data_IF_693507891045
#
_entry.id   IF_693507891045
#
_cell.length_a   1.000
_cell.length_b   1.000
_cell.length_c   1.000
_cell.angle_alpha   90.00
_cell.angle_beta   90.00
_cell.angle_gamma   90.00
#
_symmetry.space_group_name_H-M   'P 1'
#
loop_
_entity.id
_entity.type
_entity.pdbx_description
1 polymer ?
#
# COMPACT_ATOMS: atom_id res chain seq x y z
N UNK A 1 39.24 26.90 -1.99
CA UNK A 1 38.63 26.51 -0.86
C UNK A 1 37.84 25.00 -2.03
N UNK A 2 38.22 23.54 -1.47
CA UNK A 2 37.64 23.07 -2.26
C UNK A 2 36.07 22.77 -1.83
N UNK A 3 35.38 22.89 -3.37
CA UNK A 3 34.47 22.92 -3.72
C UNK A 3 33.70 21.34 -2.86
N UNK A 4 32.69 21.56 -1.38
CA UNK A 4 32.55 19.98 -0.84
C UNK A 4 30.58 19.76 -1.34
N UNK A 5 30.55 20.24 -2.73
CA UNK A 5 28.96 19.52 -2.67
C UNK A 5 29.20 19.10 -4.27
N UNK A 6 29.18 17.81 -4.90
CA UNK A 6 29.15 17.13 -5.85
C UNK A 6 28.01 17.89 -6.87
N UNK A 7 28.63 18.62 -8.10
CA UNK A 7 27.57 19.02 -9.09
C UNK A 7 26.88 18.04 -9.79
N UNK A 8 27.09 16.91 -9.30
CA UNK A 8 26.16 15.69 -10.12
C UNK A 8 25.35 15.17 -8.75
N UNK A 9 23.80 15.44 -8.98
CA UNK A 9 23.25 14.67 -8.28
C UNK A 9 23.66 13.25 -8.88
N UNK A 10 23.70 12.27 -7.92
CA UNK A 10 23.92 10.68 -8.10
C UNK A 10 21.84 10.93 -8.74
N UNK A 11 22.46 10.98 -10.39
CA UNK A 11 21.19 10.28 -11.15
C UNK A 11 21.08 9.00 -10.36
N UNK A 12 20.48 8.61 -9.59
CA UNK A 12 20.13 7.01 -9.32
C UNK A 12 19.11 6.91 -10.90
N UNK A 13 19.67 6.33 -11.50
CA UNK A 13 19.01 5.81 -12.73
C UNK A 13 18.64 4.11 -12.35
N UNK A 14 17.33 4.43 -11.37
CA UNK A 14 16.88 3.13 -11.42
C UNK A 14 16.51 2.84 -12.32
N UNK A 15 16.79 1.84 -13.24
CA UNK A 15 16.25 1.43 -14.29
C UNK A 15 15.08 0.59 -14.13
N UNK A 16 14.03 0.76 -13.49
CA UNK A 16 13.09 0.14 -13.06
C UNK A 16 12.97 -0.85 -14.21
N UNK A 17 13.21 -2.23 -13.65
CA UNK A 17 12.43 -3.33 -14.08
C UNK A 17 11.23 -2.80 -15.40
N UNK A 18 11.54 -3.48 -16.27
CA UNK A 18 9.87 -3.02 -16.99
C UNK A 18 9.06 -4.01 -16.80
N UNK A 19 9.18 -4.95 -16.33
CA UNK A 19 7.65 -5.79 -15.29
C UNK A 19 7.34 -4.99 -14.16
N UNK A 20 8.31 -4.29 -13.14
CA UNK A 20 7.34 -3.44 -12.19
C UNK A 20 7.17 -2.25 -12.37
N UNK A 21 7.08 -1.89 -13.26
CA UNK A 21 6.67 -0.62 -13.68
C UNK A 21 5.22 -0.63 -14.82
N UNK A 22 5.06 -1.22 -15.07
CA UNK A 22 3.80 -2.18 -15.74
C UNK A 22 3.13 -2.72 -14.69
N UNK A 23 3.40 -3.46 -13.36
CA UNK A 23 2.60 -4.01 -12.51
C UNK A 23 2.13 -2.91 -11.62
N UNK A 24 3.05 -2.05 -11.11
CA UNK A 24 2.46 -0.54 -10.76
C UNK A 24 1.62 0.35 -11.95
N UNK A 25 1.36 0.37 -12.80
CA UNK A 25 0.87 0.94 -13.58
C UNK A 25 -0.83 0.16 -13.35
N UNK A 26 -1.47 -1.03 -13.78
CA UNK A 26 -1.90 -1.90 -13.37
C UNK A 26 -2.83 -1.59 -12.19
N UNK A 27 -4.00 -1.01 -12.00
CA UNK A 27 -4.79 -1.16 -10.84
C UNK A 27 -5.28 -2.64 -10.01
N UNK A 28 -5.65 -3.29 -11.37
CA UNK A 28 -5.55 -5.14 -10.90
C UNK A 28 -4.36 -5.65 -10.84
N UNK A 29 -3.75 -5.67 -11.49
CA UNK A 29 -2.48 -6.65 -11.02
C UNK A 29 -1.93 -5.80 -9.51
N UNK A 30 -1.53 -4.24 -9.47
CA UNK A 30 -1.06 -3.92 -7.80
C UNK A 30 -2.08 -4.88 -6.72
N UNK A 31 -3.11 -4.35 -7.59
CA UNK A 31 -4.22 -4.64 -5.62
C UNK A 31 -4.52 -6.57 -5.30
N UNK A 32 -4.30 -7.20 -6.73
CA UNK A 32 -4.47 -8.20 -6.69
C UNK A 32 -3.25 -9.09 -5.84
N UNK A 33 -2.10 -8.64 -6.25
CA UNK A 33 -0.70 -8.69 -5.35
C UNK A 33 -0.70 -8.66 -4.07
N UNK A 34 -1.12 -7.16 -4.09
CA UNK A 34 -1.59 -6.77 -2.55
C UNK A 34 -2.43 -7.86 -1.97
N UNK A 35 -3.26 -8.29 -2.15
CA UNK A 35 -3.89 -8.79 -1.31
C UNK A 35 -4.03 -9.87 -1.09
N UNK A 36 -2.92 -10.66 -2.57
CA UNK A 36 -2.52 -11.98 -2.47
C UNK A 36 -1.21 -12.21 -1.15
N UNK A 37 -0.24 -11.08 -1.17
CA UNK A 37 0.84 -11.04 -0.57
C UNK A 37 0.62 -10.52 0.77
N UNK A 38 -0.46 -10.28 0.82
CA UNK A 38 -0.65 -9.78 2.74
C UNK A 38 -1.64 -11.03 3.11
N UNK A 39 -2.51 -12.07 2.32
CA UNK A 39 -2.94 -12.84 2.94
C UNK A 39 -2.04 -13.85 3.06
N UNK A 40 -0.48 -13.92 2.08
CA UNK A 40 0.32 -15.14 2.84
C UNK A 40 0.81 -14.79 3.79
N UNK A 41 1.34 -13.53 3.82
CA UNK A 41 1.91 -12.97 5.22
C UNK A 41 0.98 -13.03 6.20
N UNK A 42 0.32 -13.00 6.60
CA UNK A 42 -0.73 -13.49 7.34
C UNK A 42 -0.90 -14.72 7.83
N UNK A 43 -1.04 -15.77 7.13
CA UNK A 43 -0.81 -17.24 7.17
C UNK A 43 0.62 -17.36 7.72
N UNK A 44 1.30 -16.79 7.35
CA UNK A 44 3.02 -16.97 7.86
C UNK A 44 3.04 -16.41 9.39
N UNK A 45 2.83 -15.47 9.57
CA UNK A 45 3.19 -15.19 10.76
C UNK A 45 2.09 -15.41 12.04
N UNK A 46 0.81 -15.77 11.56
CA UNK A 46 -0.27 -16.94 12.46
C UNK A 46 0.50 -18.28 12.46
N UNK A 47 1.64 -18.81 11.85
CA UNK A 47 2.23 -19.91 11.71
C UNK A 47 3.30 -19.80 13.44
N UNK A 48 3.80 -19.12 13.41
CA UNK A 48 5.20 -19.22 13.85
C UNK A 48 4.77 -18.00 15.71
N UNK A 49 3.40 -17.58 15.78
CA UNK A 49 3.16 -16.94 16.98
C UNK A 49 1.45 -16.68 17.42
N UNK A 50 1.03 -17.63 17.44
CA UNK A 50 -0.56 -17.77 17.20
C UNK A 50 -1.51 -17.45 18.42
N UNK A 51 -0.50 -16.76 19.93
CA UNK A 51 -1.33 -16.77 20.68
C UNK A 51 -0.73 -15.09 21.57
N UNK A 52 0.52 -14.72 20.46
CA UNK A 52 1.00 -13.19 21.09
C UNK A 52 0.60 -11.92 20.44
N UNK A 53 -0.14 -11.23 21.58
CA UNK A 53 -0.63 -9.79 21.01
C UNK A 53 0.29 -9.29 20.75
N UNK A 54 1.78 -9.02 20.67
CA UNK A 54 2.66 -8.30 19.72
C UNK A 54 2.64 -9.02 18.24
N UNK A 55 2.90 -10.56 18.18
CA UNK A 55 2.95 -11.22 16.67
C UNK A 55 1.39 -10.60 16.11
N UNK A 56 0.14 -10.69 16.57
CA UNK A 56 -1.10 -9.85 16.61
C UNK A 56 -0.66 -8.65 15.60
N UNK A 57 -0.27 -7.65 16.50
CA UNK A 57 -0.36 -6.28 16.09
C UNK A 57 0.43 -5.96 15.01
N UNK A 58 1.85 -6.62 15.26
CA UNK A 58 3.27 -6.76 14.03
C UNK A 58 2.79 -7.24 12.39
N UNK A 59 1.99 -8.15 12.32
CA UNK A 59 0.76 -8.57 11.45
C UNK A 59 -0.21 -7.74 11.16
N UNK A 60 -0.79 -7.17 11.66
CA UNK A 60 -2.07 -6.60 11.55
C UNK A 60 -1.36 -4.90 10.78
N UNK A 61 -0.36 -4.23 11.43
CA UNK A 61 0.28 -3.56 10.86
C UNK A 61 1.12 -3.49 9.96
N UNK A 62 1.71 -4.33 9.55
CA UNK A 62 2.38 -4.61 8.49
C UNK A 62 2.11 -5.23 7.68
N UNK A 63 0.49 -5.71 7.69
CA UNK A 63 -0.55 -5.76 6.37
C UNK A 63 -0.80 -4.72 6.10
N UNK A 64 -1.06 -3.64 6.86
CA UNK A 64 -1.77 -2.22 6.75
C UNK A 64 -0.70 -1.84 5.97
N UNK A 65 0.80 -1.84 6.29
CA UNK A 65 1.70 -0.84 5.28
C UNK A 65 1.81 -1.35 4.35
N UNK A 66 1.80 -2.32 3.88
CA UNK A 66 1.80 -3.72 2.61
C UNK A 66 0.92 -3.19 1.62
N UNK A 67 -0.58 -2.77 2.43
CA UNK A 67 -1.91 -2.26 1.68
C UNK A 67 -1.19 -0.72 0.88
N UNK A 68 -0.80 -0.43 1.94
CA UNK A 68 -1.10 1.13 1.63
C UNK A 68 0.11 1.36 0.51
N UNK A 69 1.40 1.13 0.87
CA UNK A 69 2.34 1.19 0.23
C UNK A 69 2.57 0.66 -1.43
N UNK A 70 1.62 -0.41 -1.15
CA UNK A 70 1.35 -0.50 -2.77
C UNK A 70 0.29 0.26 -3.47
N UNK A 71 -0.66 0.48 -2.84
CA UNK A 71 -1.56 1.75 -3.02
C UNK A 71 -1.03 2.91 -3.47
N UNK A 72 0.11 3.79 -2.52
CA UNK A 72 0.98 4.98 -3.01
C UNK A 72 1.70 4.44 -4.06
N UNK A 73 1.85 3.44 -4.28
CA UNK A 73 3.04 3.17 -5.32
C UNK A 73 2.35 2.93 -6.78
N UNK A 74 0.85 2.49 -6.44
CA UNK A 74 -0.06 2.74 -7.94
C UNK A 74 -0.78 4.13 -8.12
N UNK A 75 -1.09 4.91 -7.05
CA UNK A 75 -2.05 6.12 -6.88
C UNK A 75 -0.92 7.15 -7.41
N UNK A 76 0.63 7.13 -6.86
CA UNK A 76 1.58 8.23 -7.32
C UNK A 76 1.77 8.24 -8.70
N UNK A 77 1.26 7.15 -9.73
CA UNK A 77 1.40 7.07 -10.71
C UNK A 77 0.49 8.19 -11.77
N UNK A 78 -1.04 8.63 -10.98
CA UNK A 78 -1.85 9.55 -11.71
C UNK A 78 -1.89 10.61 -11.15
N UNK A 79 -2.75 11.58 -11.50
CA UNK A 79 -3.04 12.99 -11.01
C UNK A 79 -3.82 12.66 -10.08
N UNK A 80 -3.92 12.96 -8.71
CA UNK A 80 -5.03 13.48 -7.68
C UNK A 80 -6.66 13.39 -7.68
N UNK A 81 -6.81 14.04 -8.88
CA UNK A 81 -8.35 13.69 -9.50
C UNK A 81 -8.86 12.41 -9.89
N UNK A 82 -8.08 11.55 -10.31
CA UNK A 82 -8.21 10.34 -10.81
C UNK A 82 -8.23 9.03 -8.99
N UNK A 83 -7.72 9.74 -8.43
CA UNK A 83 -7.64 8.70 -6.77
C UNK A 83 -9.22 9.05 -6.01
N UNK A 84 -10.05 9.72 -6.65
CA UNK A 84 -11.40 9.46 -6.17
C UNK A 84 -11.68 7.80 -6.01
N UNK A 85 -11.86 7.75 -7.40
CA UNK A 85 -12.59 6.02 -7.99
C UNK A 85 -11.74 5.39 -7.86
N UNK A 86 -10.27 5.70 -8.28
CA UNK A 86 -9.51 4.10 -7.96
C UNK A 86 -8.72 3.94 -6.70
N UNK A 87 -8.78 4.42 -5.57
CA UNK A 87 -8.86 4.63 -4.01
C UNK A 87 -9.58 3.26 -3.82
N UNK A 88 -10.91 3.63 -4.24
CA UNK A 88 -11.55 2.45 -3.63
C UNK A 88 -11.97 1.34 -4.79
N UNK A 89 -11.91 1.64 -5.87
CA UNK A 89 -11.37 0.56 -7.05
C UNK A 89 -9.96 -0.61 -6.30
N UNK A 90 -9.22 0.05 -6.29
CA UNK A 90 -8.11 -0.81 -5.52
C UNK A 90 -8.57 -1.57 -4.75
N UNK A 91 -9.25 -0.32 -3.33
CA UNK A 91 -9.48 -1.70 -1.98
C UNK A 91 -10.76 -2.64 -2.17
N UNK A 92 -11.34 -2.50 -3.22
CA UNK A 92 -12.28 -3.32 -3.58
C UNK A 92 -11.55 -4.61 -4.07
N UNK A 93 -10.72 -4.89 -5.28
CA UNK A 93 -10.63 -5.20 -6.16
C UNK A 93 -9.06 -6.29 -5.05
N UNK A 94 -8.45 -5.27 -3.84
CA UNK A 94 -7.48 -6.13 -3.23
C UNK A 94 -8.24 -6.60 -2.28
N UNK A 95 -9.34 -6.54 -1.41
CA UNK A 95 -9.84 -7.26 -1.14
C UNK A 95 -10.82 -8.48 -1.43
N UNK A 96 -11.09 -8.70 -2.49
CA UNK A 96 -11.31 -9.26 -3.52
C UNK A 96 -10.63 -10.54 -3.27
N UNK A 97 -9.43 -10.11 -3.55
CA UNK A 97 -8.27 -11.46 -4.34
C UNK A 97 -7.93 -12.03 -2.23
N UNK A 98 -8.00 -11.04 -1.14
CA UNK A 98 -7.47 -11.43 -0.14
C UNK A 98 -8.56 -12.64 0.28
N UNK A 99 -9.67 -12.13 0.03
CA UNK A 99 -10.54 -13.38 0.32
C UNK A 99 -10.67 -14.36 -0.30
N UNK A 100 -10.37 -14.38 -1.41
CA UNK A 100 -10.00 -15.25 -2.56
C UNK A 100 -9.05 -16.16 -1.84
N UNK A 101 -8.00 -15.48 -1.88
CA UNK A 101 -6.67 -16.14 -1.83
C UNK A 101 -7.01 -16.98 -0.08
N UNK A 102 -7.51 -16.51 0.80
CA UNK A 102 -7.78 -17.31 1.78
C UNK A 102 -9.10 -18.24 1.52
N UNK A 103 -9.80 -18.46 0.73
CA UNK A 103 -10.36 -19.09 -0.09
C UNK A 103 -9.75 -20.60 -0.20
N UNK A 104 -9.01 -20.11 -0.88
CA UNK A 104 -7.76 -21.42 -1.55
C UNK A 104 -7.05 -21.81 -0.59
N UNK A 105 -6.59 -21.15 0.20
CA UNK A 105 -5.41 -21.65 1.63
C UNK A 105 -6.88 -22.58 2.35
N UNK A 106 -7.74 -22.13 3.10
CA UNK A 106 -9.07 -22.75 3.56
C UNK A 106 -9.27 -24.11 2.71
N UNK A 107 -9.56 -24.05 1.28
CA UNK A 107 -9.47 -25.28 0.66
C UNK A 107 -8.27 -26.17 0.81
N UNK A 108 -6.96 -26.16 1.09
CA UNK A 108 -5.70 -26.38 1.05
C UNK A 108 -5.52 -27.28 2.27
N UNK A 109 -6.91 -26.36 3.77
CA UNK A 109 -6.84 -26.90 5.15
C UNK A 109 -5.86 -26.30 5.96
N UNK A 110 -4.84 -25.22 5.52
CA UNK A 110 -3.82 -24.26 5.89
C UNK A 110 -4.57 -23.14 7.13
N UNK A 111 -5.82 -22.76 6.37
CA UNK A 111 -5.87 -21.37 6.90
C UNK A 111 -6.79 -21.65 8.34
N UNK A 112 -6.42 -20.61 9.40
CA UNK A 112 -6.59 -20.68 10.73
C UNK A 112 -7.47 -19.05 10.86
N UNK A 113 -8.05 -19.58 12.23
CA UNK A 113 -9.08 -18.18 12.63
C UNK A 113 -7.76 -18.51 14.22
N UNK A 114 -6.73 -17.68 14.92
CA UNK A 114 -6.68 -17.74 15.30
C UNK A 114 -6.04 -18.90 15.92
N UNK A 115 -5.96 -19.90 17.48
CA UNK A 115 -5.61 -21.19 17.37
C UNK A 115 -6.47 -22.31 16.54
N UNK A 116 -7.84 -22.11 15.68
CA UNK A 116 -8.40 -23.05 15.54
C UNK A 116 -8.23 -22.89 13.89
N UNK A 117 -8.58 -24.41 13.18
CA UNK A 117 -9.05 -24.44 11.48
C UNK A 117 -10.14 -23.74 11.39
N UNK A 118 -10.18 -22.66 10.45
CA UNK A 118 -11.10 -21.72 9.44
C UNK A 118 -12.03 -23.07 8.72
N UNK A 119 -13.58 -22.77 9.13
CA UNK A 119 -14.54 -23.33 8.50
C UNK A 119 -15.20 -22.39 7.33
N UNK A 120 -15.64 -23.26 6.75
CA UNK A 120 -16.23 -22.92 5.58
C UNK A 120 -17.85 -21.95 5.63
N UNK A 121 -18.13 -22.16 7.06
CA UNK A 121 -19.10 -21.25 7.35
C UNK A 121 -18.77 -20.13 8.02
N UNK A 122 -17.54 -19.77 8.62
CA UNK A 122 -17.14 -18.51 9.25
C UNK A 122 -16.22 -17.57 7.95
N UNK A 123 -15.98 -18.32 6.82
CA UNK A 123 -15.24 -17.41 5.84
C UNK A 123 -16.64 -16.34 4.95
N UNK A 124 -17.67 -17.26 4.76
CA UNK A 124 -19.25 -16.45 4.03
C UNK A 124 -19.51 -15.87 4.77
N UNK A 125 -19.25 -15.35 6.18
CA UNK A 125 -20.43 -14.39 6.84
C UNK A 125 -19.25 -13.35 7.01
N UNK A 126 -17.83 -12.90 7.05
CA UNK A 126 -17.28 -11.87 6.99
C UNK A 126 -17.00 -11.03 6.12
N UNK A 127 -17.24 -11.85 4.63
CA UNK A 127 -16.69 -11.39 3.06
C UNK A 127 -17.19 -9.97 3.05
N UNK A 128 -18.43 -9.26 3.58
CA UNK A 128 -18.69 -8.17 3.56
C UNK A 128 -17.83 -6.71 4.14
N UNK A 129 -17.71 -7.33 5.81
CA UNK A 129 -16.82 -6.91 6.14
C UNK A 129 -15.62 -6.28 6.31
N UNK A 130 -14.67 -7.75 5.53
CA UNK A 130 -13.53 -7.63 5.21
C UNK A 130 -13.80 -6.45 4.05
N UNK A 131 -14.69 -6.93 3.45
CA UNK A 131 -14.66 -5.96 1.70
C UNK A 131 -14.74 -4.33 2.46
N UNK A 132 -15.94 -3.83 3.16
CA UNK A 132 -15.70 -2.95 3.12
C UNK A 132 -14.72 -1.93 3.97
N UNK A 133 -14.04 -2.52 5.16
CA UNK A 133 -13.10 -2.43 5.93
C UNK A 133 -12.00 -1.61 4.98
N UNK A 134 -11.30 -2.86 3.73
CA UNK A 134 -10.60 -2.44 2.95
C UNK A 134 -10.88 -1.43 2.00
N UNK A 135 -12.23 -1.30 1.82
CA UNK A 135 -12.27 0.04 0.85
C UNK A 135 -12.29 1.36 1.75
N UNK A 136 -12.46 0.64 3.10
CA UNK A 136 -12.41 2.36 3.80
C UNK A 136 -11.50 2.67 3.98
N UNK A 137 -10.83 1.89 4.85
CA UNK A 137 -8.95 2.11 5.02
C UNK A 137 -8.19 2.70 3.81
N UNK A 138 -8.47 2.02 2.82
CA UNK A 138 -7.82 2.78 1.26
C UNK A 138 -8.07 3.56 0.69
N UNK A 139 -9.14 4.33 0.90
CA UNK A 139 -9.90 5.15 0.17
C UNK A 139 -9.77 6.47 1.69
N UNK A 140 -9.89 5.97 2.86
CA UNK A 140 -9.33 7.31 4.06
C UNK A 140 -7.66 7.30 3.83
N UNK A 141 -7.14 6.88 3.57
CA UNK A 141 -5.96 6.82 3.12
C UNK A 141 -5.54 7.77 2.40
N UNK A 142 -6.11 7.12 1.01
CA UNK A 142 -5.56 8.19 -0.12
C UNK A 142 -6.20 9.26 -0.20
N UNK A 143 -7.28 10.09 1.03
CA UNK A 143 -7.79 11.07 1.03
C UNK A 143 -6.90 12.20 1.48
N UNK A 144 -6.45 11.21 2.71
CA UNK A 144 -5.65 12.08 3.57
C UNK A 144 -3.56 12.00 2.85
N UNK A 145 -3.55 11.12 1.56
CA UNK A 145 -2.61 11.45 1.07
C UNK A 145 -2.67 12.56 0.17
N UNK A 146 -3.47 12.53 -0.46
CA UNK A 146 -4.16 13.45 -1.61
C UNK A 146 -4.13 14.73 -0.80
N UNK A 147 -4.13 15.02 0.47
CA UNK A 147 -4.76 16.34 1.26
C UNK A 147 -2.89 17.11 1.21
N UNK A 148 -1.98 16.15 1.87
CA UNK A 148 -0.39 16.36 1.89
C UNK A 148 -0.03 16.73 0.49
N UNK A 149 -0.28 15.64 -0.15
CA UNK A 149 0.47 16.50 -1.55
C UNK A 149 -0.33 17.77 -2.07
N UNK A 150 -1.45 17.89 -1.92
CA UNK A 150 -2.10 19.61 -2.67
C UNK A 150 -1.65 20.29 -1.44
N UNK A 151 -1.63 19.89 -0.33
CA UNK A 151 -0.73 20.87 0.55
C UNK A 151 0.74 21.22 0.18
N UNK A 152 1.74 20.53 -0.05
CA UNK A 152 2.95 20.79 -0.48
C UNK A 152 2.97 21.45 -1.77
N UNK A 153 1.95 20.71 -2.70
CA UNK A 153 2.26 21.64 -4.28
C UNK A 153 1.44 22.68 -4.10
N UNK A 154 0.90 23.71 -3.11
CA UNK A 154 0.06 24.77 -2.57
C UNK A 154 1.71 25.80 -2.17
N UNK A 155 2.39 24.77 -0.91
CA UNK A 155 3.31 26.01 -0.82
C UNK A 155 4.48 25.87 -1.86
N UNK A 156 4.94 24.72 -2.84
CA UNK A 156 5.49 25.07 -3.93
C UNK A 156 5.26 26.21 -4.70
N UNK A 157 4.23 26.14 -4.96
CA UNK A 157 3.46 26.98 -6.07
C UNK A 157 3.98 28.79 -5.30
N UNK A 158 3.59 28.95 -4.27
CA UNK A 158 3.48 30.18 -3.52
C UNK A 158 5.00 30.56 -3.28
N UNK A 159 5.70 30.25 -3.28
CA UNK A 159 7.09 30.21 -2.89
C UNK A 159 8.32 29.97 -3.73
N UNK A 160 7.98 30.02 -4.65
CA UNK A 160 8.89 30.49 -5.78
C UNK A 160 10.17 31.12 -5.26
N UNK A 161 9.97 32.20 -5.10
CA UNK A 161 11.80 32.77 -4.96
C UNK A 161 12.27 32.64 -3.69
N UNK A 162 12.02 31.98 -2.23
CA UNK A 162 13.04 31.50 -1.47
C UNK A 162 13.45 30.07 -1.47
N UNK A 163 12.59 29.41 -2.31
CA UNK A 163 13.56 28.37 -2.81
C UNK A 163 14.94 28.69 -3.75
N UNK A 164 14.63 29.73 -4.70
CA UNK A 164 15.82 29.83 -5.47
C UNK A 164 16.75 30.92 -5.10
N UNK A 165 16.38 31.87 -3.93
CA UNK A 165 17.28 32.64 -3.12
C UNK A 165 17.86 32.25 -1.97
N UNK A 166 17.56 30.79 -1.64
CA UNK A 166 18.26 29.89 -0.98
C UNK A 166 19.16 29.16 -1.54
N UNK A 167 18.87 28.87 -3.05
CA UNK A 167 19.69 28.00 -3.88
C UNK A 167 21.06 29.29 -4.52
N UNK A 168 20.75 30.68 -4.13
CA UNK A 168 21.23 31.72 -4.95
C UNK A 168 22.39 32.34 -3.63
N UNK A 169 22.00 32.23 -2.43
CA UNK A 169 22.39 32.47 -1.09
C UNK A 169 23.76 32.07 -0.59
N UNK A 170 23.58 30.68 -1.07
CA UNK A 170 24.45 29.56 -0.67
C UNK A 170 25.50 29.33 -1.90
N UNK A 171 25.50 30.62 -2.59
CA UNK A 171 26.57 30.34 -3.93
C UNK A 171 27.28 32.03 -3.72
#
# INVERSE_FOLDING_TARGET
MAAFFPRHSVDWHLEEPPFIRRLTLSLAATAVVAGVVVRLYRLAVLTYSPSNIWAFLIMTAGGVILVLGLATAHLGNFPVRHWLWRAPAFGAIEAIAFVATGALLLAAGVERVGTELMHWHDWSADLLTVLLRHIVTVSIFAAVLAGVVQIVRRYLIRHPDSAISEALSDT
#
